data_IF_011020646334
#
_entry.id   IF_011020646334
#
_cell.length_a   1.000
_cell.length_b   1.000
_cell.length_c   1.000
_cell.angle_alpha   90.00
_cell.angle_beta   90.00
_cell.angle_gamma   90.00
#
_symmetry.space_group_name_H-M   'P 1'
#
loop_
_entity.id
_entity.type
_entity.pdbx_description
1 polymer ?
#
# COMPACT_ATOMS: atom_id res chain seq x y z
N UNK A 1 -26.60 -2.38 -11.25
CA UNK A 1 -25.45 -2.68 -10.17
C UNK A 1 -24.20 -3.83 -9.61
N UNK A 2 -25.36 -4.71 -10.26
CA UNK A 2 -24.87 -6.24 -10.02
C UNK A 2 -23.11 -6.31 -10.73
N UNK A 3 -23.69 -5.86 -12.33
CA UNK A 3 -22.34 -6.05 -13.45
C UNK A 3 -21.01 -5.00 -12.94
N UNK A 4 -21.63 -4.01 -12.11
CA UNK A 4 -20.14 -3.70 -11.66
C UNK A 4 -19.65 -3.63 -10.64
N UNK A 5 -20.14 -4.41 -9.47
CA UNK A 5 -19.53 -5.28 -8.44
C UNK A 5 -18.97 -6.60 -8.90
N UNK A 6 -19.49 -6.88 -9.94
CA UNK A 6 -18.89 -8.43 -10.71
C UNK A 6 -17.38 -8.05 -11.05
N UNK A 7 -17.28 -6.95 -12.00
CA UNK A 7 -16.15 -6.69 -12.58
C UNK A 7 -15.04 -5.88 -11.67
N UNK A 8 -15.50 -5.52 -10.72
CA UNK A 8 -14.83 -4.48 -9.53
C UNK A 8 -13.55 -5.42 -8.80
N UNK A 9 -14.95 -6.91 -8.39
CA UNK A 9 -14.37 -8.64 -7.99
C UNK A 9 -13.43 -9.02 -8.65
N UNK A 10 -13.72 -9.07 -10.46
CA UNK A 10 -13.13 -9.49 -10.58
C UNK A 10 -11.21 -8.99 -11.04
N UNK A 11 -11.28 -7.31 -10.74
CA UNK A 11 -10.38 -6.62 -11.04
C UNK A 11 -9.57 -6.88 -10.10
N UNK A 12 -10.00 -6.70 -8.83
CA UNK A 12 -9.45 -6.73 -7.13
C UNK A 12 -8.34 -8.22 -7.43
N UNK A 13 -8.62 -9.12 -7.96
CA UNK A 13 -8.91 -10.69 -7.98
C UNK A 13 -7.49 -10.70 -8.96
N UNK A 14 -7.71 -9.98 -9.94
CA UNK A 14 -7.01 -10.48 -11.14
C UNK A 14 -5.03 -10.30 -10.51
N UNK A 15 -4.28 -11.09 -11.65
CA UNK A 15 -2.89 -11.02 -11.17
C UNK A 15 -2.56 -9.38 -11.65
N UNK A 16 -2.63 -9.07 -12.58
CA UNK A 16 -2.53 -7.94 -13.63
C UNK A 16 -3.03 -6.47 -13.05
N UNK A 17 -3.94 -6.49 -12.07
CA UNK A 17 -4.32 -5.39 -10.92
C UNK A 17 -3.65 -5.73 -9.67
N UNK A 18 -3.01 -6.37 -9.32
CA UNK A 18 -2.38 -6.63 -8.24
C UNK A 18 -0.34 -5.82 -8.44
N UNK A 19 -0.03 -6.59 -9.82
CA UNK A 19 0.47 -5.97 -10.27
C UNK A 19 0.80 -4.32 -10.45
N UNK A 20 -0.18 -3.92 -11.09
CA UNK A 20 -0.42 -2.18 -10.95
C UNK A 20 -0.51 -1.78 -9.70
N UNK A 21 -1.13 -2.33 -8.75
CA UNK A 21 -1.41 -1.81 -7.68
C UNK A 21 -0.25 -1.52 -6.92
N UNK A 22 1.23 -2.88 -6.63
CA UNK A 22 2.32 -2.47 -6.00
C UNK A 22 3.31 -2.01 -7.15
N UNK A 23 3.25 -1.42 -8.54
CA UNK A 23 3.85 -0.50 -8.99
C UNK A 23 3.55 0.82 -8.78
N UNK A 24 2.34 1.05 -8.88
CA UNK A 24 1.72 2.42 -8.01
C UNK A 24 2.68 2.83 -6.84
N UNK A 25 2.80 1.99 -5.79
CA UNK A 25 3.09 2.11 -4.96
C UNK A 25 4.54 1.86 -4.25
N UNK A 26 5.52 1.66 -5.25
CA UNK A 26 6.54 1.33 -5.35
C UNK A 26 7.05 2.36 -6.14
N UNK A 27 6.53 3.48 -6.92
CA UNK A 27 7.03 4.57 -7.25
C UNK A 27 6.55 5.49 -7.14
N UNK A 28 5.62 5.72 -6.10
CA UNK A 28 4.89 6.87 -5.68
C UNK A 28 6.35 7.83 -4.57
N UNK A 29 6.06 9.03 -4.30
CA UNK A 29 6.86 10.11 -3.61
C UNK A 29 7.57 9.23 -2.41
N UNK A 30 6.47 8.30 -1.40
CA UNK A 30 6.52 7.87 -0.35
C UNK A 30 7.17 6.12 -0.01
N UNK A 31 7.94 5.98 -1.60
CA UNK A 31 8.25 4.12 -1.68
C UNK A 31 9.32 4.04 -0.80
N UNK A 32 10.13 5.44 -0.35
CA UNK A 32 10.60 5.16 0.59
C UNK A 32 10.93 5.53 2.00
N UNK A 33 9.43 5.17 2.52
CA UNK A 33 9.01 5.68 3.95
C UNK A 33 8.62 4.25 3.98
N UNK A 34 9.32 3.40 5.28
CA UNK A 34 8.64 2.66 5.89
C UNK A 34 7.14 2.51 6.79
N UNK A 35 6.72 2.01 6.54
CA UNK A 35 5.12 1.52 7.93
C UNK A 35 6.24 0.75 9.32
N UNK A 36 5.05 0.29 10.29
CA UNK A 36 5.48 -0.03 11.70
C UNK A 36 6.24 -1.22 11.03
N UNK A 37 5.97 -2.16 10.11
CA UNK A 37 6.93 -3.30 9.65
C UNK A 37 8.80 -3.03 9.27
N UNK A 38 8.83 -1.55 8.77
CA UNK A 38 10.15 -1.31 8.58
C UNK A 38 10.67 -1.77 6.84
N UNK A 39 9.30 -2.46 5.90
CA UNK A 39 9.92 -2.59 5.19
C UNK A 39 9.47 -1.95 3.69
N UNK A 40 10.68 -2.26 2.85
CA UNK A 40 10.49 -1.78 1.67
C UNK A 40 9.94 -2.31 0.54
N UNK A 41 9.57 -2.35 -0.54
CA UNK A 41 9.74 -2.57 -2.07
C UNK A 41 10.51 -1.79 -2.74
N UNK A 42 11.80 -1.96 -2.37
CA UNK A 42 13.31 -1.90 -2.78
C UNK A 42 13.79 -2.60 -4.58
N UNK A 43 13.52 -3.77 -4.39
CA UNK A 43 13.82 -5.18 -5.15
C UNK A 43 12.62 -5.48 -6.03
N UNK A 44 13.52 -5.95 -7.35
CA UNK A 44 12.23 -6.66 -7.87
C UNK A 44 11.51 -7.90 -7.28
N UNK A 45 12.23 -8.22 -6.65
CA UNK A 45 12.28 -10.11 -5.92
C UNK A 45 11.24 -9.72 -4.79
N UNK A 46 11.18 -8.51 -3.92
CA UNK A 46 10.22 -8.21 -2.94
C UNK A 46 8.58 -7.30 -3.45
N UNK A 47 8.67 -6.69 -4.75
CA UNK A 47 7.71 -5.87 -5.69
C UNK A 47 6.85 -7.63 -6.07
N UNK A 48 7.53 -8.43 -6.83
CA UNK A 48 7.03 -9.78 -6.61
C UNK A 48 6.42 -10.29 -5.63
N UNK A 49 6.91 -10.61 -5.09
CA UNK A 49 6.77 -11.53 -3.84
C UNK A 49 5.23 -10.77 -3.42
N UNK A 50 5.65 -9.27 -2.98
CA UNK A 50 3.99 -8.96 -2.27
C UNK A 50 3.30 -8.96 -3.88
N UNK A 51 3.10 -8.52 -5.01
CA UNK A 51 2.01 -9.15 -5.81
C UNK A 51 1.46 -10.30 -5.40
N UNK A 52 2.41 -11.38 -4.69
CA UNK A 52 1.75 -12.82 -4.73
C UNK A 52 1.04 -12.83 -3.86
N UNK A 53 1.27 -12.33 -2.62
CA UNK A 53 1.30 -11.64 -1.37
C UNK A 53 -0.51 -11.07 -1.57
N UNK A 54 -0.73 -10.25 -2.37
CA UNK A 54 -2.18 -9.08 -2.29
C UNK A 54 -3.46 -10.45 -2.00
N UNK A 55 -3.90 -10.69 -1.29
CA UNK A 55 -5.18 -11.11 -1.24
C UNK A 55 -6.13 -10.67 -0.50
N UNK A 56 -7.47 -10.45 -0.66
CA UNK A 56 -8.34 -10.24 0.04
C UNK A 56 -9.09 -10.84 0.88
N UNK A 57 -8.82 -12.75 0.59
CA UNK A 57 -9.92 -13.39 1.66
C UNK A 57 -9.09 -13.63 3.14
N UNK A 58 -7.75 -13.07 3.27
CA UNK A 58 -6.84 -13.28 4.55
C UNK A 58 -6.47 -11.96 5.58
N UNK A 59 -6.80 -10.40 4.45
CA UNK A 59 -5.98 -9.28 4.42
C UNK A 59 -6.45 -8.58 6.35
N UNK A 60 -5.38 -8.25 6.86
CA UNK A 60 -5.50 -7.63 7.91
C UNK A 60 -4.26 -7.14 8.20
N UNK A 61 -4.93 -5.35 8.22
CA UNK A 61 -4.47 -4.46 8.07
C UNK A 61 -3.41 -4.24 9.41
N UNK A 62 -2.37 -3.67 9.22
CA UNK A 62 -1.61 -3.33 9.86
C UNK A 62 -1.57 -1.91 11.22
N UNK A 63 -1.29 -1.37 12.26
CA UNK A 63 -1.03 -0.26 12.35
C UNK A 63 -0.28 0.95 11.65
N UNK A 64 -0.87 1.82 11.78
CA UNK A 64 -0.40 2.57 11.18
C UNK A 64 0.95 3.22 11.64
N UNK A 65 2.16 3.75 11.59
CA UNK A 65 3.46 4.32 12.18
C UNK A 65 2.87 5.95 11.81
N UNK A 66 2.95 6.43 13.33
CA UNK A 66 2.62 8.25 13.51
C UNK A 66 3.70 8.47 13.27
N UNK A 67 3.76 9.71 12.37
CA UNK A 67 4.76 10.79 12.26
C UNK A 67 4.34 11.95 12.65
N UNK A 68 5.42 13.24 12.81
CA UNK A 68 4.81 14.63 12.58
C UNK A 68 5.34 15.03 11.67
N UNK A 69 4.60 16.06 11.16
CA UNK A 69 5.11 17.19 10.08
C UNK A 69 5.37 18.67 10.52
N UNK A 70 6.28 19.38 10.69
CA UNK A 70 6.15 20.62 11.27
C UNK A 70 5.32 21.39 10.10
N UNK A 71 4.34 22.54 10.42
CA UNK A 71 3.79 23.75 9.66
C UNK A 71 4.43 24.82 9.43
N UNK A 72 4.35 25.79 8.90
CA UNK A 72 4.84 26.94 8.71
C UNK A 72 5.15 28.02 9.79
N UNK A 73 3.57 27.49 11.26
CA UNK A 73 3.17 28.13 12.09
C UNK A 73 3.63 27.55 13.33
N UNK A 74 4.42 26.66 13.39
CA UNK A 74 5.23 26.34 14.65
C UNK A 74 4.45 25.13 14.79
N UNK A 75 2.77 24.68 14.74
CA UNK A 75 2.02 23.48 14.96
C UNK A 75 3.01 22.56 14.18
N UNK A 76 2.38 21.25 14.62
CA UNK A 76 3.04 20.04 14.13
C UNK A 76 1.14 19.15 13.51
N UNK A 77 1.43 18.60 12.34
CA UNK A 77 0.37 17.76 11.60
C UNK A 77 0.38 16.07 11.52
N UNK A 78 0.29 15.72 12.26
CA UNK A 78 0.20 14.11 12.00
C UNK A 78 -0.16 13.24 11.08
N UNK A 79 1.39 12.78 10.77
CA UNK A 79 0.89 11.46 9.42
C UNK A 79 0.81 10.36 9.72
N UNK A 80 -0.02 9.56 9.32
CA UNK A 80 0.03 7.84 9.29
C UNK A 80 0.66 7.22 8.12
N UNK A 81 1.57 6.52 8.50
CA UNK A 81 2.38 5.66 7.61
C UNK A 81 1.92 4.67 7.52
N UNK A 82 0.96 4.11 7.17
CA UNK A 82 1.12 2.50 6.41
C UNK A 82 1.97 1.91 5.95
N UNK A 83 2.09 0.04 5.91
CA UNK A 83 3.08 -0.61 5.92
C UNK A 83 2.35 -0.86 4.30
N UNK A 84 3.86 -1.26 3.12
CA UNK A 84 4.01 -1.02 1.75
C UNK A 84 2.49 -2.21 1.58
N UNK A 85 2.45 -3.28 2.54
CA UNK A 85 1.28 -4.42 1.64
C UNK A 85 -0.06 -3.87 1.86
N UNK A 86 -0.61 -2.28 2.79
CA UNK A 86 -1.75 -1.81 3.04
C UNK A 86 -2.36 -0.91 2.13
N UNK A 87 -0.81 -0.12 1.33
CA UNK A 87 -0.58 0.84 0.42
C UNK A 87 -1.09 0.21 -0.97
N UNK A 88 -1.21 -0.86 -1.15
CA UNK A 88 -1.28 -1.78 -2.46
C UNK A 88 -2.53 -2.52 -2.66
#
# INVERSE_FOLDING_TARGET
MERVRSLQRLLARSFAGKLMAVKRVSENRGKRTAGVDNELLDTPAKKWRQAKKLNLADYKPQPLKRTYIPKKNGKKRPLGIPVMQDRA
#
